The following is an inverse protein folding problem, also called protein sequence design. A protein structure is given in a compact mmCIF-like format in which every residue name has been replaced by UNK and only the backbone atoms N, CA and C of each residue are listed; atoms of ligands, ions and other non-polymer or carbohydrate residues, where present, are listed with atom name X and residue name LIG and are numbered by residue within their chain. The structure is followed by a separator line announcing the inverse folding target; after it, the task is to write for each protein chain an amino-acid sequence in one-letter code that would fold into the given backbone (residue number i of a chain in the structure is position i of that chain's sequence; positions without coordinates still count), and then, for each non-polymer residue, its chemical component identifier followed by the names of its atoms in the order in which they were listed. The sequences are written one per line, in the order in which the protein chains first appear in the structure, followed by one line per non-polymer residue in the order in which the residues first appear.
data_IF_455898703291
#
_entry.id   IF_455898703291
#
_cell.length_a   1.000
_cell.length_b   1.000
_cell.length_c   1.000
_cell.angle_alpha   90.00
_cell.angle_beta   90.00
_cell.angle_gamma   90.00
#
_symmetry.space_group_name_H-M   'P 1'
#
loop_
_entity.id
_entity.type
_entity.pdbx_description
1 polymer ?
#
# COMPACT_ATOMS: atom_id res chain seq x y z
N UNK A 1 -24.16 33.33 -9.62
CA UNK A 1 -25.01 34.59 -8.55
C UNK A 1 -25.75 35.41 -8.95
N UNK A 2 -27.25 35.04 -8.55
CA UNK A 2 -28.47 36.66 -8.43
C UNK A 2 -28.12 37.79 -8.10
N UNK A 3 -28.48 38.86 -8.50
CA UNK A 3 -28.45 39.85 -8.12
C UNK A 3 -29.20 40.37 -6.15
N UNK A 4 -30.10 39.62 -6.43
CA UNK A 4 -30.63 39.16 -5.04
C UNK A 4 -29.68 38.53 -3.75
N UNK A 5 -29.17 37.71 -4.44
CA UNK A 5 -28.26 36.67 -3.78
C UNK A 5 -27.06 37.39 -3.11
N UNK A 6 -26.15 38.66 -4.56
CA UNK A 6 -25.16 39.56 -3.88
C UNK A 6 -25.60 40.69 -2.69
N UNK A 7 -26.78 41.13 -2.89
CA UNK A 7 -27.83 41.70 -1.82
C UNK A 7 -27.48 41.40 -0.49
N UNK A 8 -27.75 40.03 -0.06
CA UNK A 8 -28.44 39.44 0.44
C UNK A 8 -26.80 39.08 1.40
N UNK A 9 -25.74 38.83 0.48
CA UNK A 9 -24.56 38.71 1.08
C UNK A 9 -23.85 39.87 1.55
N UNK A 10 -23.88 41.24 1.15
CA UNK A 10 -23.60 42.24 1.53
C UNK A 10 -24.51 43.09 2.51
N UNK A 11 -25.55 42.67 2.97
CA UNK A 11 -26.09 42.82 4.16
C UNK A 11 -26.23 42.11 5.44
N UNK A 12 -25.70 40.71 5.30
CA UNK A 12 -25.06 39.86 5.76
C UNK A 12 -23.67 40.15 6.99
N UNK A 13 -23.03 40.82 5.52
CA UNK A 13 -21.55 40.91 6.28
C UNK A 13 -22.05 42.49 6.72
N UNK A 14 -22.33 43.47 6.62
CA UNK A 14 -22.77 44.62 7.34
C UNK A 14 -23.63 44.55 8.69
N UNK A 15 -24.50 43.20 8.30
CA UNK A 15 -25.07 43.23 10.05
C UNK A 15 -23.81 42.23 11.12
N UNK A 16 -22.80 41.66 10.41
CA UNK A 16 -21.84 41.06 10.91
C UNK A 16 -20.66 41.69 11.29
N UNK A 17 -20.44 43.07 10.65
CA UNK A 17 -19.47 43.88 10.95
C UNK A 17 -19.90 44.81 12.06
N UNK A 18 -21.67 44.86 12.06
CA UNK A 18 -22.42 45.57 13.15
C UNK A 18 -21.73 45.50 14.35
N UNK A 19 -21.97 44.23 15.01
CA UNK A 19 -22.27 43.36 15.96
C UNK A 19 -20.50 43.19 16.37
N UNK A 20 -19.45 42.94 15.06
CA UNK A 20 -18.23 42.83 15.68
C UNK A 20 -18.15 44.51 15.74
N UNK A 21 -18.04 45.07 15.57
CA UNK A 21 -17.99 46.34 16.53
C UNK A 21 -18.16 46.50 18.24
N UNK A 22 -19.79 46.64 17.76
CA UNK A 22 -20.50 46.76 19.25
C UNK A 22 -19.73 45.61 20.42
N UNK A 23 -19.00 44.46 19.48
CA UNK A 23 -18.40 43.35 20.73
C UNK A 23 -16.81 43.57 20.71
N UNK A 24 -16.05 44.69 20.45
CA UNK A 24 -14.87 44.91 20.06
C UNK A 24 -13.87 44.70 19.58
N UNK A 25 -14.86 43.57 18.50
CA UNK A 25 -13.58 42.62 18.08
C UNK A 25 -12.87 42.83 16.71
N UNK A 26 -11.68 42.99 16.84
CA UNK A 26 -10.96 43.27 15.76
C UNK A 26 -11.07 41.87 14.53
N UNK A 27 -11.40 42.08 13.14
CA UNK A 27 -12.32 41.39 11.92
C UNK A 27 -10.66 40.18 11.84
N UNK A 28 -9.39 40.50 12.34
CA UNK A 28 -7.85 39.52 12.19
C UNK A 28 -8.01 38.84 13.34
N UNK A 29 -8.64 39.11 14.35
CA UNK A 29 -8.20 38.27 15.81
C UNK A 29 -8.53 36.93 15.54
N UNK A 30 -8.03 35.97 16.00
CA UNK A 30 -8.35 34.13 15.76
C UNK A 30 -9.06 34.34 16.89
N UNK A 31 -10.18 34.07 16.98
CA UNK A 31 -11.06 33.47 18.03
C UNK A 31 -11.07 31.96 18.71
N UNK A 32 -11.54 31.89 20.35
CA UNK A 32 -12.00 30.28 20.36
C UNK A 32 -12.90 29.39 19.71
N UNK A 33 -13.70 30.52 18.90
CA UNK A 33 -14.59 30.13 18.21
C UNK A 33 -14.21 29.15 16.31
N UNK A 34 -13.32 30.30 15.98
CA UNK A 34 -12.54 29.41 14.72
C UNK A 34 -11.55 28.83 15.49
N UNK A 35 -11.53 28.13 16.57
CA UNK A 35 -10.51 26.95 16.59
C UNK A 35 -11.17 26.47 16.91
N UNK A 36 -12.51 26.71 17.67
CA UNK A 36 -13.41 25.40 17.74
C UNK A 36 -13.84 24.45 16.39
N UNK A 37 -14.11 25.41 15.76
CA UNK A 37 -14.34 24.97 14.30
C UNK A 37 -13.29 23.77 13.50
N UNK A 38 -12.43 24.68 13.24
CA UNK A 38 -11.11 23.85 12.96
C UNK A 38 -10.37 23.00 13.78
N UNK A 39 -10.74 22.80 15.00
CA UNK A 39 -10.84 21.34 15.58
C UNK A 39 -11.58 19.99 15.11
N UNK A 40 -12.81 20.92 15.40
CA UNK A 40 -13.67 19.62 14.71
C UNK A 40 -13.53 18.94 13.23
N UNK A 41 -13.28 19.92 12.76
CA UNK A 41 -12.25 19.59 11.66
C UNK A 41 -11.43 18.19 11.29
N UNK A 42 -10.65 18.43 12.41
CA UNK A 42 -9.35 17.72 13.00
C UNK A 42 -9.59 16.69 13.55
N UNK A 43 -10.68 16.34 14.32
CA UNK A 43 -11.41 15.47 15.31
C UNK A 43 -12.22 14.25 13.89
N UNK A 44 -12.53 15.47 13.31
CA UNK A 44 -13.26 14.65 11.73
C UNK A 44 -12.11 13.97 10.73
N UNK A 45 -10.88 14.30 10.80
CA UNK A 45 -9.89 13.93 9.85
C UNK A 45 -9.02 12.71 11.00
N UNK A 46 -9.99 12.25 12.30
CA UNK A 46 -9.34 11.38 13.10
C UNK A 46 -7.99 11.81 13.39
N UNK A 47 -7.37 13.16 14.08
CA UNK A 47 -6.49 13.96 14.20
C UNK A 47 -6.57 14.24 16.12
N UNK A 48 -6.98 13.33 16.80
CA UNK A 48 -7.90 13.52 18.28
C UNK A 48 -6.61 13.70 19.07
N UNK A 49 -5.83 12.45 18.66
CA UNK A 49 -4.22 12.68 19.61
C UNK A 49 -3.51 13.59 19.26
N UNK A 50 -3.15 14.51 18.32
CA UNK A 50 -2.51 15.36 17.62
C UNK A 50 -2.95 16.85 18.25
N UNK A 51 -4.18 16.90 18.52
CA UNK A 51 -4.92 18.07 18.97
C UNK A 51 -4.66 17.91 20.78
N UNK A 52 -4.95 17.06 21.70
CA UNK A 52 -4.50 16.60 23.03
C UNK A 52 -3.23 16.95 23.18
N UNK A 53 -2.23 16.35 22.01
CA UNK A 53 -0.41 17.45 22.23
C UNK A 53 -0.61 18.70 22.19
N UNK A 54 -1.07 18.93 21.35
CA UNK A 54 -1.33 20.39 20.87
C UNK A 54 -1.44 21.09 21.86
N UNK A 55 -3.19 21.05 22.94
CA UNK A 55 -3.20 21.49 24.29
C UNK A 55 -2.12 21.66 24.99
N UNK A 56 -1.73 19.85 25.25
CA UNK A 56 -0.72 19.92 25.98
C UNK A 56 0.67 21.23 25.95
N UNK A 57 1.19 21.50 24.55
CA UNK A 57 1.92 22.21 24.34
C UNK A 57 1.98 23.35 24.78
N UNK A 58 0.43 23.90 24.75
CA UNK A 58 -0.19 25.23 25.34
C UNK A 58 -0.08 25.22 26.69
N UNK A 59 0.20 23.82 27.54
CA UNK A 59 -0.40 23.99 28.71
C UNK A 59 -1.93 23.94 29.50
N UNK A 60 -2.65 23.71 28.29
CA UNK A 60 -4.15 23.71 28.09
C UNK A 60 -4.23 21.79 28.21
N UNK A 61 -5.65 21.68 28.70
CA UNK A 61 -6.17 20.38 29.05
C UNK A 61 -7.46 20.48 27.84
N UNK A 62 -8.15 21.84 27.54
CA UNK A 62 -9.56 21.92 26.65
C UNK A 62 -9.29 23.18 25.89
N UNK A 63 -9.92 23.46 25.18
CA UNK A 63 -9.53 24.40 24.30
C UNK A 63 -9.75 26.21 25.17
N UNK A 64 -11.12 25.88 25.92
CA UNK A 64 -11.19 27.22 26.80
C UNK A 64 -9.95 27.39 27.62
N UNK A 65 -8.97 26.58 28.09
CA UNK A 65 -7.98 26.67 29.06
C UNK A 65 -6.80 27.17 28.01
N UNK A 66 -6.70 27.43 26.46
CA UNK A 66 -5.67 28.33 26.05
C UNK A 66 -6.07 29.63 25.98
N UNK A 67 -4.44 29.98 26.68
CA UNK A 67 -4.82 31.75 26.75
C UNK A 67 -4.73 32.27 25.25
N UNK A 68 -5.70 33.58 25.14
CA UNK A 68 -6.11 34.43 24.19
C UNK A 68 -4.94 34.61 23.58
N UNK A 69 -4.09 34.78 24.03
CA UNK A 69 -2.67 35.28 23.42
C UNK A 69 -1.99 34.31 22.80
N UNK A 70 -2.22 33.05 22.76
CA UNK A 70 -1.74 31.83 22.02
C UNK A 70 -2.76 31.61 20.70
N UNK A 71 -3.62 31.85 21.18
CA UNK A 71 -4.81 31.37 19.61
C UNK A 71 -4.09 31.32 18.47
N UNK A 72 -3.41 32.92 17.95
CA UNK A 72 -3.26 32.66 16.42
C UNK A 72 -2.15 31.65 16.07
N UNK A 73 -1.08 31.62 17.28
CA UNK A 73 0.02 30.47 17.05
C UNK A 73 -0.77 28.72 16.99
N UNK A 74 -1.60 28.44 18.22
CA UNK A 74 -2.27 27.61 18.32
C UNK A 74 -2.99 27.13 16.75
N UNK A 75 -4.00 28.11 16.34
CA UNK A 75 -4.36 28.09 14.90
C UNK A 75 -3.77 27.94 13.86
N UNK A 76 -2.28 28.58 13.51
CA UNK A 76 -1.90 28.12 13.11
C UNK A 76 -1.14 26.54 13.24
N UNK A 77 -0.40 26.31 14.02
CA UNK A 77 0.11 25.00 14.32
C UNK A 77 -1.39 23.97 14.18
N UNK A 78 -2.43 23.99 14.36
CA UNK A 78 -3.93 23.08 13.83
C UNK A 78 -4.08 23.17 12.61
N UNK A 79 -3.71 24.17 12.06
CA UNK A 79 -3.92 24.06 10.26
C UNK A 79 -2.89 23.63 9.43
N UNK A 80 -1.77 23.26 10.29
CA UNK A 80 -0.47 23.04 9.31
C UNK A 80 -0.67 20.98 9.71
N UNK A 81 -1.11 20.64 9.82
CA UNK A 81 -1.60 18.96 10.18
C UNK A 81 -2.45 18.34 8.97
N UNK A 82 -3.04 19.33 7.88
CA UNK A 82 -3.25 19.24 6.97
C UNK A 82 -2.29 18.68 5.99
N UNK A 83 -0.85 19.91 5.98
CA UNK A 83 -0.27 19.68 4.86
C UNK A 83 1.04 18.72 5.15
N UNK A 84 0.99 18.43 6.46
CA UNK A 84 1.91 17.23 7.00
C UNK A 84 1.47 16.13 6.49
N UNK A 85 0.68 15.40 6.84
CA UNK A 85 -0.58 14.55 6.49
C UNK A 85 -0.11 14.22 4.33
N UNK A 86 -0.95 15.52 3.72
CA UNK A 86 -0.10 15.48 2.63
C UNK A 86 1.04 15.40 2.07
N UNK A 87 1.69 15.86 2.62
CA UNK A 87 3.47 15.41 2.64
C UNK A 87 3.60 14.18 3.32
N UNK A 88 3.29 13.63 3.97
CA UNK A 88 3.38 12.04 4.70
C UNK A 88 2.88 10.90 3.75
N UNK A 89 2.03 11.38 2.72
CA UNK A 89 1.01 10.67 2.19
C UNK A 89 2.00 10.27 0.98
N UNK A 90 2.20 11.82 0.12
CA UNK A 90 3.37 11.56 -0.81
C UNK A 90 4.58 10.86 -1.04
N UNK A 91 5.36 10.96 0.44
CA UNK A 91 6.22 10.49 0.88
C UNK A 91 6.38 8.84 0.95
N UNK A 92 5.12 8.18 1.50
CA UNK A 92 4.83 7.00 1.12
C UNK A 92 4.24 6.38 -0.18
N UNK A 93 3.66 7.15 -1.06
CA UNK A 93 3.71 6.50 -2.50
C UNK A 93 4.78 6.89 -3.02
N UNK A 94 5.81 7.89 -2.87
CA UNK A 94 7.07 7.87 -3.78
C UNK A 94 8.09 6.88 -2.76
N UNK A 95 8.08 5.85 -1.68
CA UNK A 95 8.69 5.12 -1.16
C UNK A 95 8.23 3.65 -1.89
N UNK A 96 6.88 3.57 -1.93
CA UNK A 96 6.11 2.48 -2.88
C UNK A 96 6.95 2.40 -4.24
N UNK A 97 6.64 3.41 -4.87
CA UNK A 97 7.50 3.28 -6.79
C UNK A 97 8.84 3.33 -6.10
N UNK A 98 9.43 3.84 -5.37
CA UNK A 98 11.10 3.03 -5.20
C UNK A 98 11.48 1.90 -4.92
N UNK A 99 10.70 1.27 -4.36
CA UNK A 99 10.60 -0.14 -3.99
C UNK A 99 10.27 -1.12 -5.52
N UNK A 100 9.45 -0.41 -6.25
CA UNK A 100 8.73 -1.04 -7.43
C UNK A 100 9.77 -0.70 -8.40
N UNK A 101 10.88 0.53 -8.59
CA UNK A 101 11.63 0.78 -9.21
C UNK A 101 12.82 -0.54 -8.72
N UNK A 102 13.34 -0.45 -7.95
CA UNK A 102 14.00 -1.63 -7.33
C UNK A 102 13.94 -3.20 -7.19
N UNK A 103 12.68 -3.57 -7.48
CA UNK A 103 12.25 -4.83 -7.87
C UNK A 103 12.49 -5.02 -9.42
N UNK A 104 12.16 -3.84 -10.18
CA UNK A 104 12.02 -4.04 -11.83
C UNK A 104 13.65 -4.16 -12.08
N UNK A 105 14.36 -3.45 -11.04
CA UNK A 105 16.26 -3.54 -11.69
C UNK A 105 16.37 -4.42 -11.48
N UNK A 106 15.88 -5.21 -10.47
CA UNK A 106 16.47 -6.79 -9.67
C UNK A 106 16.08 -7.94 -10.64
N UNK A 107 14.46 -7.36 -11.63
CA UNK A 107 14.45 -8.29 -12.62
C UNK A 107 14.88 -8.53 -13.67
N UNK A 108 15.38 -7.44 -14.38
CA UNK A 108 15.88 -6.49 -15.64
C UNK A 108 17.86 -7.57 -15.60
N UNK A 109 18.40 -7.20 -14.10
CA UNK A 109 19.35 -8.07 -13.64
C UNK A 109 19.27 -9.42 -14.18
N UNK A 110 18.39 -10.30 -13.19
CA UNK A 110 18.38 -11.64 -13.42
C UNK A 110 17.77 -12.11 -14.36
N UNK A 111 17.38 -11.40 -15.67
CA UNK A 111 16.94 -11.55 -17.25
C UNK A 111 18.44 -11.08 -17.88
N UNK A 112 19.16 -10.37 -17.24
CA UNK A 112 20.61 -10.63 -18.29
C UNK A 112 21.53 -11.12 -17.50
N UNK A 113 21.46 -11.69 -16.42
CA UNK A 113 22.19 -13.00 -16.21
C UNK A 113 21.78 -13.69 -16.49
N UNK A 114 20.67 -14.32 -16.88
CA UNK A 114 20.03 -15.19 -17.96
C UNK A 114 20.32 -15.74 -19.69
N UNK A 115 20.76 -14.49 -19.94
CA UNK A 115 21.29 -14.42 -21.28
C UNK A 115 22.59 -14.78 -21.20
N UNK A 116 23.46 -14.07 -20.21
CA UNK A 116 24.70 -14.27 -20.18
C UNK A 116 25.00 -15.74 -20.16
N UNK A 117 24.46 -16.12 -19.68
CA UNK A 117 24.48 -17.92 -19.18
C UNK A 117 24.11 -18.94 -20.82
N UNK A 118 22.67 -18.26 -21.24
CA UNK A 118 22.66 -18.67 -22.61
C UNK A 118 23.30 -18.58 -23.48
N UNK A 119 24.07 -17.27 -24.01
CA UNK A 119 25.01 -17.45 -25.07
C UNK A 119 26.35 -17.39 -24.87
N UNK A 120 26.54 -17.80 -23.17
CA UNK A 120 27.93 -17.96 -22.51
C UNK A 120 27.78 -19.70 -23.11
N UNK A 121 27.15 -20.47 -23.69
CA UNK A 121 27.41 -21.60 -24.46
C UNK A 121 28.38 -21.20 -25.64
N UNK A 122 29.74 -21.22 -25.27
CA UNK A 122 30.95 -21.92 -25.89
C UNK A 122 30.48 -23.45 -25.30
N UNK A 123 30.66 -24.16 -26.41
CA UNK A 123 30.78 -25.71 -26.12
C UNK A 123 32.71 -25.96 -25.64
N UNK A 124 32.92 -26.71 -24.58
CA UNK A 124 33.94 -26.91 -24.44
C UNK A 124 33.68 -28.10 -23.13
N UNK A 125 33.76 -29.10 -23.51
CA UNK A 125 34.02 -30.26 -22.46
C UNK A 125 35.38 -29.98 -21.20
N UNK A 126 35.11 -30.30 -20.35
CA UNK A 126 36.06 -31.31 -19.25
C UNK A 126 35.54 -30.74 -17.79
N UNK A 127 35.71 -31.93 -17.34
CA UNK A 127 35.70 -31.92 -15.38
C UNK A 127 36.60 -31.66 -15.34
N UNK A 128 36.52 -30.92 -14.32
CA UNK A 128 37.70 -31.35 -13.31
C UNK A 128 37.17 -30.85 -11.42
N UNK A 129 36.54 -31.65 -10.27
CA UNK A 129 35.91 -31.36 -9.42
C UNK A 129 37.17 -30.56 -8.64
N UNK A 130 36.28 -29.51 -7.45
CA UNK A 130 36.74 -29.83 -6.12
C UNK A 130 36.40 -28.77 -5.45
N UNK A 131 35.06 -29.46 -4.69
CA UNK A 131 34.96 -29.41 -3.16
C UNK A 131 34.72 -28.36 -2.77
N UNK A 132 33.74 -27.24 -2.38
CA UNK A 132 32.84 -27.10 -0.96
C UNK A 132 31.51 -26.80 -0.72
N UNK A 133 30.81 -28.10 -0.08
CA UNK A 133 29.71 -27.53 0.31
C UNK A 133 29.64 -27.01 1.34
N UNK A 134 28.22 -25.88 1.90
CA UNK A 134 27.55 -26.74 2.65
C UNK A 134 26.23 -26.19 2.08
N UNK A 135 24.99 -27.08 2.25
CA UNK A 135 23.87 -27.23 2.08
C UNK A 135 23.02 -26.34 1.20
N UNK A 136 22.91 -27.41 0.32
CA UNK A 136 21.87 -28.16 -0.88
C UNK A 136 20.45 -28.30 0.15
N UNK A 137 19.73 -27.64 0.94
CA UNK A 137 18.09 -28.26 0.81
C UNK A 137 18.00 -28.33 -0.61
N UNK A 138 18.09 -30.02 -0.36
CA UNK A 138 16.95 -30.97 -1.34
C UNK A 138 15.72 -30.00 -1.50
N UNK A 139 15.86 -29.76 -3.16
CA UNK A 139 14.69 -28.64 -3.98
C UNK A 139 13.72 -30.49 -3.71
N UNK A 140 12.51 -30.00 -2.54
CA UNK A 140 11.38 -30.52 -2.70
C UNK A 140 11.04 -29.95 -3.80
N UNK A 141 10.57 -30.35 -5.03
CA UNK A 141 9.81 -30.09 -5.80
C UNK A 141 8.14 -29.67 -5.02
N UNK A 142 8.19 -28.69 -4.74
CA UNK A 142 6.48 -28.18 -3.73
C UNK A 142 5.53 -28.50 -4.42
N UNK A 143 5.28 -29.70 -3.58
CA UNK A 143 3.38 -29.65 -4.28
C UNK A 143 2.67 -28.48 -4.68
N UNK A 144 2.78 -27.68 -4.10
CA UNK A 144 2.40 -26.28 -4.60
C UNK A 144 2.91 -25.55 -5.87
N UNK A 145 3.81 -26.31 -6.51
CA UNK A 145 3.96 -25.67 -7.63
C UNK A 145 3.21 -26.95 -8.38
N UNK A 146 3.27 -28.28 -8.51
CA UNK A 146 2.35 -29.19 -8.77
C UNK A 146 1.26 -28.83 -8.88
N UNK A 147 0.72 -28.73 -7.71
CA UNK A 147 -1.00 -27.58 -8.01
C UNK A 147 -1.29 -26.56 -8.27
N UNK A 148 -0.09 -25.72 -8.73
CA UNK A 148 -0.41 -24.94 -9.78
C UNK A 148 -0.34 -24.92 -11.15
N UNK A 149 0.42 -25.87 -12.11
CA UNK A 149 0.46 -27.28 -12.89
C UNK A 149 -1.13 -27.05 -13.44
N UNK A 150 -1.50 -27.83 -12.41
CA UNK A 150 -2.96 -29.00 -12.28
C UNK A 150 -4.07 -27.84 -12.07
N UNK A 151 -3.63 -26.89 -11.52
CA UNK A 151 -5.23 -25.89 -11.63
C UNK A 151 -5.55 -25.51 -12.93
N UNK A 152 -4.12 -24.83 -13.51
CA UNK A 152 -3.91 -24.02 -14.49
C UNK A 152 -4.86 -24.93 -15.74
N UNK A 153 -4.25 -26.05 -16.00
CA UNK A 153 -4.77 -27.38 -16.90
C UNK A 153 -6.33 -27.58 -16.72
N UNK A 154 -6.68 -27.28 -15.70
CA UNK A 154 -8.32 -27.82 -14.84
C UNK A 154 -8.99 -26.49 -15.38
N UNK A 155 -8.08 -25.47 -15.77
CA UNK A 155 -9.12 -24.02 -16.03
C UNK A 155 -8.98 -24.07 -17.13
N UNK A 156 -7.67 -24.60 -18.56
CA UNK A 156 -8.04 -25.02 -19.12
C UNK A 156 -9.24 -25.84 -19.89
N UNK A 157 -10.13 -26.49 -18.73
CA UNK A 157 -10.82 -27.14 -19.20
C UNK A 157 -10.53 -28.93 -19.31
N UNK A 158 -9.09 -29.03 -19.10
CA UNK A 158 -8.61 -30.74 -19.02
C UNK A 158 -9.00 -31.32 -17.67
N UNK A 159 -9.91 -30.45 -16.83
CA UNK A 159 -10.39 -31.55 -15.45
C UNK A 159 -10.63 -32.84 -15.83
N UNK A 160 -11.22 -33.49 -16.89
CA UNK A 160 -11.60 -34.90 -16.86
C UNK A 160 -9.95 -35.81 -17.57
N UNK A 161 -9.36 -35.22 -17.80
CA UNK A 161 -7.62 -35.78 -18.67
C UNK A 161 -7.06 -35.48 -17.53
N UNK A 162 -6.69 -34.90 -16.38
CA UNK A 162 -6.48 -34.87 -15.20
C UNK A 162 -6.61 -35.53 -13.75
N UNK A 163 -8.16 -36.04 -13.83
CA UNK A 163 -8.56 -36.66 -13.19
C UNK A 163 -8.46 -38.25 -13.94
N UNK A 164 -8.17 -38.53 -15.04
CA UNK A 164 -8.01 -39.84 -15.59
C UNK A 164 -6.13 -40.06 -15.12
N UNK A 165 -5.41 -39.39 -15.44
CA UNK A 165 -4.09 -39.14 -15.21
C UNK A 165 -3.88 -39.69 -13.63
N UNK A 166 -4.57 -38.93 -12.20
CA UNK A 166 -4.05 -39.15 -11.02
C UNK A 166 -4.96 -40.65 -10.91
N UNK A 167 -6.37 -41.30 -11.64
CA UNK A 167 -6.45 -42.50 -11.46
C UNK A 167 -5.55 -43.52 -12.34
N UNK A 168 -4.67 -43.20 -13.55
CA UNK A 168 -3.60 -43.94 -13.45
C UNK A 168 -2.56 -44.35 -12.82
N UNK A 169 -2.42 -42.93 -12.11
CA UNK A 169 -1.49 -43.20 -10.98
C UNK A 169 -1.77 -43.71 -9.62
N UNK A 170 -3.22 -44.29 -9.45
CA UNK A 170 -3.42 -44.95 -8.32
C UNK A 170 -4.04 -44.24 -7.16
N UNK A 171 -4.43 -42.55 -7.58
CA UNK A 171 -4.48 -41.81 -6.53
C UNK A 171 -6.35 -40.95 -6.93
N UNK A 172 -7.03 -40.02 -6.12
CA UNK A 172 -8.06 -39.84 -6.16
C UNK A 172 -7.54 -38.20 -6.24
N UNK A 173 -6.59 -37.98 -5.90
CA UNK A 173 -5.79 -36.61 -5.31
C UNK A 173 -4.40 -36.18 -5.37
N UNK A 174 -3.94 -35.58 -5.79
CA UNK A 174 -2.59 -35.21 -5.87
C UNK A 174 -1.82 -35.40 -4.37
N UNK A 175 -2.43 -35.01 -3.32
CA UNK A 175 -2.01 -35.75 -1.69
C UNK A 175 -1.73 -36.71 -1.54
N UNK A 176 -2.33 -37.81 -2.35
CA UNK A 176 -1.91 -39.30 -2.07
C UNK A 176 -1.14 -39.94 -3.37
N UNK A 177 -0.73 -38.66 -4.00
CA UNK A 177 -0.14 -39.42 -4.96
C UNK A 177 2.09 -39.18 -4.48
N UNK A 178 2.93 -40.79 -4.74
CA UNK A 178 4.17 -40.27 -4.27
C UNK A 178 4.94 -39.31 -4.90
N UNK A 179 5.82 -38.99 -3.87
CA UNK A 179 6.16 -37.71 -4.10
C UNK A 179 7.66 -37.77 -5.56
N UNK A 180 7.62 -39.57 -5.38
CA UNK A 180 8.24 -40.02 -6.90
C UNK A 180 7.86 -39.73 -8.16
N UNK A 181 7.06 -40.25 -7.80
CA UNK A 181 5.87 -40.18 -9.35
C UNK A 181 5.02 -38.99 -9.39
N UNK A 182 4.74 -38.04 -8.31
CA UNK A 182 4.69 -36.23 -8.79
C UNK A 182 5.20 -35.82 -10.29
N UNK A 183 6.79 -36.05 -10.04
CA UNK A 183 7.28 -35.52 -11.25
C UNK A 183 6.80 -35.98 -12.43
N UNK A 184 6.34 -37.32 -12.94
CA UNK A 184 6.19 -38.25 -14.12
C UNK A 184 5.07 -37.49 -14.38
N UNK A 185 4.40 -37.16 -13.43
CA UNK A 185 2.51 -36.50 -13.41
C UNK A 185 2.89 -35.38 -13.88
N UNK A 186 3.90 -34.74 -13.21
CA UNK A 186 3.16 -33.37 -13.95
C UNK A 186 4.34 -33.03 -15.44
N UNK A 187 4.99 -33.76 -15.66
CA UNK A 187 5.35 -33.87 -17.54
C UNK A 187 4.30 -34.11 -18.09
N UNK A 188 3.92 -35.35 -17.96
CA UNK A 188 2.17 -35.43 -18.79
C UNK A 188 1.73 -34.49 -18.35
N UNK A 189 0.78 -33.91 -17.62
CA UNK A 189 -0.01 -32.76 -17.47
C UNK A 189 0.64 -31.69 -18.11
N UNK A 190 1.88 -31.51 -18.36
CA UNK A 190 2.66 -30.22 -18.97
C UNK A 190 1.85 -30.54 -20.95
N UNK A 191 2.09 -31.53 -21.04
CA UNK A 191 1.80 -31.98 -22.38
C UNK A 191 0.31 -31.75 -22.75
N UNK A 192 -0.44 -31.90 -21.84
CA UNK A 192 -1.82 -31.75 -21.94
C UNK A 192 -2.25 -30.73 -22.64
N UNK A 193 -2.67 -30.87 -23.62
CA UNK A 193 -3.35 -29.36 -24.53
C UNK A 193 -2.20 -28.77 -25.47
N UNK A 194 -1.37 -29.34 -25.74
CA UNK A 194 -0.45 -28.69 -26.82
C UNK A 194 -1.20 -29.38 -28.11
N UNK A 195 -1.95 -29.73 -28.41
CA UNK A 195 -2.45 -30.76 -29.47
C UNK A 195 -3.78 -29.70 -29.87
#
# INVERSE_FOLDING_TARGET
MSKMQLALAEELERLAAGYRMLANHKPDEITIQDISYLLNEKVAEGKMKKIKVLLEKYSAVKLVDVKAEDYPSFFKEAKNYRKEQMKMSQMKELSKTVDELKSASNLLSSVADSLIDLFSGTGGSSDEAKEKQPKATKEKLTLESVRAVLAEKSRAGHTADIKALLENYGASKLSEIDPKKCKKLLEEVKVLGNG
#
